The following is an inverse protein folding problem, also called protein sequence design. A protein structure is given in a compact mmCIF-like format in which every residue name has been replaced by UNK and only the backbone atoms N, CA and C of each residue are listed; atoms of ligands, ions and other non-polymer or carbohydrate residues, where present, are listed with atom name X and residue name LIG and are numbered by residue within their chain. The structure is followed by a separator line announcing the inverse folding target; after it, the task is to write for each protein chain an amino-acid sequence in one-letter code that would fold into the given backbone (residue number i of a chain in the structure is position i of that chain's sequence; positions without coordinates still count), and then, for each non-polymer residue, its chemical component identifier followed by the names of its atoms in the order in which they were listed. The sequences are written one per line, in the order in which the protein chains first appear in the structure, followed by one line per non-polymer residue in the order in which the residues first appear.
data_IF_639158978575
#
_entry.id   IF_639158978575
#
_cell.length_a   1.000
_cell.length_b   1.000
_cell.length_c   1.000
_cell.angle_alpha   90.00
_cell.angle_beta   90.00
_cell.angle_gamma   90.00
#
_symmetry.space_group_name_H-M   'P 1'
#
loop_
_entity.id
_entity.type
_entity.pdbx_description
1 polymer ?
#
# COMPACT_ATOMS: atom_id res chain seq x y z
N UNK A 1 6.28 24.86 -45.42
CA UNK A 1 5.18 24.13 -44.78
C UNK A 1 5.87 24.68 -42.96
N UNK A 2 5.24 25.58 -41.99
CA UNK A 2 5.14 25.50 -40.81
C UNK A 2 4.86 24.52 -40.39
N UNK A 3 5.41 23.67 -39.40
CA UNK A 3 5.43 22.74 -38.39
C UNK A 3 4.05 23.73 -37.07
N UNK A 4 2.95 23.89 -37.03
CA UNK A 4 2.52 24.70 -35.84
C UNK A 4 2.49 23.62 -34.23
N UNK A 5 3.74 24.03 -33.60
CA UNK A 5 3.37 22.96 -32.66
C UNK A 5 2.31 23.18 -31.77
N UNK A 6 1.44 22.62 -31.83
CA UNK A 6 0.47 22.74 -30.31
C UNK A 6 0.99 22.54 -29.17
N UNK A 7 0.87 24.01 -28.61
CA UNK A 7 1.21 23.85 -27.15
C UNK A 7 0.01 23.49 -26.51
N UNK A 8 0.04 22.10 -25.69
CA UNK A 8 -1.02 21.86 -24.18
C UNK A 8 -0.86 23.33 -23.39
N UNK A 9 -2.02 23.60 -23.08
CA UNK A 9 -2.04 24.19 -21.77
C UNK A 9 -1.41 23.76 -21.06
N UNK A 10 -0.31 24.24 -20.11
CA UNK A 10 0.28 23.89 -18.60
C UNK A 10 -0.85 24.08 -17.73
N UNK A 11 -1.88 22.87 -17.15
CA UNK A 11 -2.48 22.69 -16.09
C UNK A 11 -1.61 23.47 -15.46
N UNK A 12 -1.66 24.30 -14.32
CA UNK A 12 -0.93 24.76 -13.19
C UNK A 12 -1.91 23.80 -12.07
N UNK A 13 -1.12 22.51 -11.87
CA UNK A 13 -1.63 21.49 -11.29
C UNK A 13 -1.11 22.16 -9.74
N UNK A 14 -2.05 22.25 -8.81
CA UNK A 14 -1.93 22.53 -7.51
C UNK A 14 -1.01 21.87 -6.87
N UNK A 15 -0.04 21.56 -5.71
CA UNK A 15 0.48 20.68 -5.26
C UNK A 15 -0.31 19.34 -4.97
N UNK A 16 -0.14 18.45 -5.57
CA UNK A 16 -1.30 17.60 -5.58
C UNK A 16 -0.98 16.79 -3.96
N UNK A 17 -2.58 16.63 -3.32
CA UNK A 17 -2.80 16.17 -1.76
C UNK A 17 -2.32 14.60 -1.93
N UNK A 18 -1.38 14.86 -0.88
CA UNK A 18 -0.60 13.90 -0.64
C UNK A 18 -1.38 12.45 -0.24
N UNK A 19 -0.78 11.55 -0.27
CA UNK A 19 -1.84 9.55 -0.25
C UNK A 19 -2.08 10.05 0.84
N UNK A 20 -1.47 10.13 1.97
CA UNK A 20 -2.13 10.22 3.68
C UNK A 20 -2.70 11.27 3.81
N UNK A 21 -3.22 12.47 2.87
CA UNK A 21 -4.24 13.38 3.04
C UNK A 21 -5.48 13.32 3.48
N UNK A 22 -6.03 12.24 3.06
CA UNK A 22 -7.88 11.59 3.56
C UNK A 22 -7.16 11.47 4.76
N UNK A 23 -6.37 10.79 5.71
CA UNK A 23 -6.43 10.34 6.44
C UNK A 23 -6.15 11.52 7.78
N UNK A 24 -6.09 12.49 7.48
CA UNK A 24 -5.55 14.24 8.60
C UNK A 24 -7.22 15.00 8.74
N UNK A 25 -7.74 14.08 7.50
CA UNK A 25 -9.42 15.10 7.91
C UNK A 25 -10.63 14.42 9.65
N UNK A 26 -10.31 15.39 10.27
CA UNK A 26 -10.74 14.67 12.03
C UNK A 26 -11.85 14.68 11.50
N UNK A 27 -13.03 15.52 10.64
CA UNK A 27 -14.31 15.20 10.45
C UNK A 27 -15.20 13.76 10.01
N UNK A 28 -14.20 12.82 9.46
CA UNK A 28 -14.26 11.51 9.02
C UNK A 28 -13.57 10.64 9.32
N UNK A 29 -13.15 11.08 10.78
CA UNK A 29 -12.43 9.74 11.58
C UNK A 29 -12.92 8.41 12.54
N UNK A 30 -14.76 9.01 12.38
CA UNK A 30 -15.66 7.75 12.40
C UNK A 30 -15.80 6.88 11.38
N UNK A 31 -16.13 6.96 10.42
CA UNK A 31 -16.37 6.57 9.01
C UNK A 31 -15.47 5.12 8.80
N UNK A 32 -15.92 4.28 8.86
CA UNK A 32 -14.87 3.26 8.39
C UNK A 32 -13.90 3.38 6.79
N UNK A 33 -12.62 2.85 7.54
CA UNK A 33 -11.66 3.03 6.23
C UNK A 33 -11.45 1.67 5.72
N UNK A 34 -10.96 0.55 7.15
CA UNK A 34 -10.56 -0.85 6.01
C UNK A 34 -11.33 -1.66 6.90
N UNK A 35 -11.44 -2.62 5.75
CA UNK A 35 -12.68 -3.69 6.63
C UNK A 35 -11.70 -5.42 6.06
N UNK A 36 -10.69 -5.74 6.52
CA UNK A 36 -10.33 -7.29 6.61
C UNK A 36 -11.07 -8.70 6.81
N UNK A 37 -11.98 -9.02 5.89
CA UNK A 37 -13.01 -10.11 5.54
C UNK A 37 -11.79 -11.30 6.38
N UNK A 38 -10.74 -11.77 6.33
CA UNK A 38 -9.73 -12.76 6.39
C UNK A 38 -9.81 -12.20 7.93
N UNK A 39 -9.14 -11.48 8.81
CA UNK A 39 -9.16 -11.27 10.39
C UNK A 39 -10.61 -11.05 10.66
N UNK A 40 -11.35 -10.84 10.58
CA UNK A 40 -12.75 -10.25 10.86
C UNK A 40 -12.54 -8.92 11.31
N UNK A 41 -11.67 -7.64 10.91
CA UNK A 41 -11.02 -6.80 11.78
C UNK A 41 -11.59 -5.96 10.75
N UNK A 42 -11.91 -4.69 11.99
CA UNK A 42 -12.20 -3.41 11.23
C UNK A 42 -11.85 -2.45 11.55
N UNK A 43 -11.34 -0.93 10.63
CA UNK A 43 -10.95 0.31 11.34
C UNK A 43 -11.00 1.08 10.65
N UNK A 44 -11.60 2.46 11.65
CA UNK A 44 -12.14 3.59 11.33
C UNK A 44 -11.07 4.53 10.64
N UNK A 45 -11.74 5.76 9.99
CA UNK A 45 -10.21 6.47 9.56
C UNK A 45 -9.25 6.82 10.65
N UNK A 46 -9.62 7.40 11.65
CA UNK A 46 -9.15 7.79 12.73
C UNK A 46 -8.19 6.72 13.47
N UNK A 47 -9.07 5.41 13.57
CA UNK A 47 -7.90 4.44 14.00
C UNK A 47 -6.98 3.96 13.21
N UNK A 48 -7.41 4.39 11.56
CA UNK A 48 -6.23 3.91 11.07
C UNK A 48 -4.93 5.30 10.99
N UNK A 49 -5.51 6.00 11.08
CA UNK A 49 -4.70 7.40 11.31
C UNK A 49 -3.71 7.58 12.40
N UNK A 50 -4.03 6.83 13.14
CA UNK A 50 -3.52 6.60 14.87
C UNK A 50 -2.31 5.97 14.52
N UNK A 51 -2.95 4.58 13.98
CA UNK A 51 -2.02 3.12 13.49
C UNK A 51 -0.95 3.55 12.19
N UNK A 52 -1.15 4.02 11.59
CA UNK A 52 -0.21 4.95 10.44
C UNK A 52 1.08 5.21 10.97
N UNK A 53 0.70 6.67 12.09
CA UNK A 53 0.85 7.69 13.02
C UNK A 53 2.00 6.59 14.06
N UNK A 54 1.47 5.71 14.57
CA UNK A 54 2.28 4.68 16.00
C UNK A 54 3.44 4.26 15.01
N UNK A 55 2.95 3.20 13.43
CA UNK A 55 3.92 2.67 12.90
C UNK A 55 5.12 3.39 12.25
N UNK A 56 4.93 4.60 11.65
CA UNK A 56 5.61 5.72 11.51
C UNK A 56 6.88 6.29 12.76
N UNK A 57 5.98 6.59 13.74
CA UNK A 57 7.08 6.91 14.89
C UNK A 57 7.54 5.48 15.33
N UNK A 58 7.37 4.31 15.08
CA UNK A 58 8.39 3.11 15.35
C UNK A 58 9.32 2.93 14.13
N UNK A 59 9.02 3.05 13.14
CA UNK A 59 9.90 2.83 11.74
C UNK A 59 11.01 4.00 12.39
N UNK A 60 10.78 5.07 12.36
CA UNK A 60 11.65 6.40 12.89
C UNK A 60 13.31 5.68 13.99
N UNK A 61 12.15 5.55 15.02
CA UNK A 61 12.75 4.78 16.24
C UNK A 61 14.05 3.67 15.96
N UNK A 62 13.54 2.49 14.85
CA UNK A 62 14.07 1.82 13.82
C UNK A 62 15.72 2.80 13.43
N UNK A 63 15.55 3.56 13.03
CA UNK A 63 16.54 4.41 12.39
C UNK A 63 15.83 4.31 10.97
N UNK A 64 14.66 4.32 10.50
CA UNK A 64 14.40 4.36 9.07
C UNK A 64 14.34 5.74 9.04
N UNK A 65 15.27 6.24 7.31
CA UNK A 65 15.21 7.59 7.18
C UNK A 65 14.36 7.77 6.16
N UNK A 66 14.22 8.78 5.37
CA UNK A 66 13.61 9.60 4.08
C UNK A 66 14.72 9.17 3.39
N UNK A 67 14.32 8.17 1.95
CA UNK A 67 14.61 8.12 0.97
C UNK A 67 15.00 6.61 0.75
N UNK A 68 15.27 5.77 2.42
CA UNK A 68 15.62 4.49 2.93
C UNK A 68 14.96 3.38 2.27
N UNK A 69 15.24 2.11 1.36
CA UNK A 69 14.25 1.16 1.05
C UNK A 69 13.59 0.12 1.91
N UNK A 70 12.61 0.36 2.04
CA UNK A 70 11.89 -0.70 3.21
C UNK A 70 11.19 -2.25 2.58
N UNK A 71 11.81 -3.40 2.50
CA UNK A 71 11.18 -4.66 1.96
C UNK A 71 9.77 -4.59 2.85
N UNK A 72 8.72 -4.72 2.31
CA UNK A 72 7.45 -5.09 3.24
C UNK A 72 7.09 -6.49 2.95
N UNK A 73 7.64 -7.32 3.92
CA UNK A 73 6.74 -9.11 3.88
C UNK A 73 5.86 -8.99 4.44
N UNK A 74 4.99 -8.11 5.21
CA UNK A 74 3.79 -8.11 5.49
C UNK A 74 2.64 -8.91 4.43
N UNK A 75 1.57 -9.83 5.13
CA UNK A 75 0.58 -10.10 4.03
C UNK A 75 -0.14 -9.75 4.20
N UNK A 76 -1.42 -9.52 2.91
CA UNK A 76 -2.21 -9.14 3.00
C UNK A 76 -2.98 -8.74 4.37
N UNK A 77 -3.32 -7.33 4.55
CA UNK A 77 -4.26 -6.70 5.98
C UNK A 77 -4.15 -5.94 5.74
N UNK A 78 -4.77 -5.14 6.98
CA UNK A 78 -5.28 -3.60 7.22
C UNK A 78 -3.24 -3.56 7.69
N UNK A 79 -2.45 -4.09 8.74
CA UNK A 79 -1.38 -3.85 8.63
C UNK A 79 -0.09 -3.88 7.73
N UNK A 80 -0.40 -4.51 6.61
CA UNK A 80 0.03 -4.31 5.35
C UNK A 80 -0.37 -2.95 4.86
N UNK A 81 -1.16 -2.50 4.97
CA UNK A 81 -1.59 -1.09 4.29
C UNK A 81 -1.12 0.31 5.95
N UNK A 82 -1.20 -0.02 6.60
CA UNK A 82 -0.48 0.92 7.52
C UNK A 82 0.96 1.08 7.59
N UNK A 83 1.87 -0.26 7.14
CA UNK A 83 3.37 -0.14 7.23
C UNK A 83 3.72 0.82 6.09
N UNK A 84 2.66 0.54 4.86
CA UNK A 84 2.94 1.03 3.85
C UNK A 84 3.02 2.67 3.69
N UNK A 85 1.63 2.85 4.48
CA UNK A 85 1.13 4.47 4.44
C UNK A 85 2.07 5.26 5.46
N UNK A 86 2.88 4.61 6.59
CA UNK A 86 3.79 4.91 7.72
C UNK A 86 4.85 5.44 6.73
N UNK A 87 5.05 4.22 6.23
CA UNK A 87 6.83 4.44 5.14
C UNK A 87 6.81 5.35 4.12
N UNK A 88 5.88 5.53 3.87
CA UNK A 88 5.22 6.77 2.51
C UNK A 88 5.18 8.24 3.23
N UNK A 89 4.52 8.18 4.41
CA UNK A 89 4.50 9.62 5.48
C UNK A 89 5.69 10.07 5.73
N UNK A 90 6.65 9.32 5.96
CA UNK A 90 8.35 9.25 6.60
C UNK A 90 8.88 9.23 5.44
N UNK A 91 8.50 9.46 4.17
CA UNK A 91 9.62 9.21 3.40
C UNK A 91 10.14 8.32 2.42
N UNK A 92 10.24 7.01 3.21
CA UNK A 92 10.86 6.12 3.18
C UNK A 92 10.42 5.43 1.97
N UNK A 93 10.62 4.90 1.19
CA UNK A 93 10.58 3.77 -0.17
C UNK A 93 10.38 2.22 -0.07
N UNK A 94 8.84 1.81 -0.21
CA UNK A 94 8.23 1.26 -0.04
C UNK A 94 8.83 -0.28 -1.20
N UNK A 95 9.74 -1.43 -1.15
CA UNK A 95 10.14 -2.55 -1.86
C UNK A 95 8.85 -3.48 -1.57
N UNK A 96 7.94 -3.68 -3.10
CA UNK A 96 7.03 -4.67 -2.34
C UNK A 96 7.22 -5.67 -3.71
N UNK A 97 7.32 -7.07 -3.34
CA UNK A 97 7.71 -7.97 -4.58
C UNK A 97 6.12 -8.99 -4.52
N UNK A 98 5.67 -9.07 -5.96
CA UNK A 98 4.49 -9.76 -6.56
C UNK A 98 5.03 -11.43 -5.39
N UNK A 99 4.34 -11.76 -4.87
CA UNK A 99 4.58 -13.32 -4.09
C UNK A 99 4.00 -14.57 -5.06
N UNK A 100 3.97 -14.00 -6.43
CA UNK A 100 3.87 -15.09 -7.71
C UNK A 100 5.31 -15.25 -8.10
N UNK A 101 6.65 -14.25 -7.52
CA UNK A 101 7.60 -14.58 -8.10
C UNK A 101 8.23 -15.68 -7.17
N UNK A 102 7.65 -16.52 -6.25
CA UNK A 102 8.15 -17.44 -4.69
C UNK A 102 9.12 -17.00 -4.44
N UNK A 103 9.45 -17.70 -3.46
CA UNK A 103 10.55 -17.35 -2.54
C UNK A 103 11.69 -17.25 -3.07
N UNK A 104 12.58 -17.80 -3.92
CA UNK A 104 13.44 -17.29 -4.68
C UNK A 104 13.49 -15.88 -5.56
N UNK A 105 12.51 -15.67 -5.85
CA UNK A 105 12.37 -14.52 -6.56
C UNK A 105 12.06 -13.39 -5.83
N UNK A 106 11.26 -13.98 -4.87
CA UNK A 106 11.28 -12.65 -3.72
C UNK A 106 12.71 -12.08 -3.03
N UNK A 107 13.15 -12.99 -2.73
CA UNK A 107 14.76 -12.81 -2.34
C UNK A 107 15.68 -12.20 -3.50
N UNK A 108 15.25 -12.38 -4.44
CA UNK A 108 16.18 -12.13 -5.92
C UNK A 108 15.52 -10.36 -5.97
N UNK A 109 14.66 -10.35 -5.76
CA UNK A 109 14.06 -8.94 -6.21
C UNK A 109 14.17 -8.18 -4.86
N UNK A 110 14.36 -8.44 -3.51
CA UNK A 110 14.40 -8.01 -1.84
C UNK A 110 16.35 -7.15 -2.49
N UNK A 111 17.11 -8.24 -2.35
CA UNK A 111 18.45 -8.04 -3.04
C UNK A 111 18.94 -7.18 -4.12
N UNK A 112 18.19 -7.47 -5.18
CA UNK A 112 18.13 -6.31 -5.90
C UNK A 112 17.98 -4.96 -5.72
N UNK A 113 16.91 -4.80 -4.61
CA UNK A 113 16.73 -3.03 -3.83
C UNK A 113 17.37 -2.78 -3.08
N UNK A 114 18.52 -3.41 -2.96
CA UNK A 114 19.44 -3.10 -1.93
C UNK A 114 18.85 -2.79 -0.71
N UNK A 115 17.95 -2.76 -0.36
CA UNK A 115 16.94 -2.42 0.85
C UNK A 115 18.05 -2.24 2.10
N UNK A 116 17.69 -0.90 3.19
CA UNK A 116 18.40 -1.11 4.13
C UNK A 116 17.18 -1.74 5.55
N UNK A 117 16.54 -1.65 5.38
CA UNK A 117 15.16 -2.07 6.36
C UNK A 117 14.80 -3.37 6.11
N UNK A 118 13.98 -4.46 6.46
CA UNK A 118 13.45 -5.61 6.22
C UNK A 118 11.47 -5.48 7.30
N UNK A 119 10.44 -5.03 7.25
CA UNK A 119 9.50 -5.36 7.90
C UNK A 119 8.44 -6.08 7.49
N UNK A 120 7.93 -7.14 8.94
CA UNK A 120 7.46 -8.09 8.56
C UNK A 120 6.90 -9.39 9.88
N UNK A 121 6.02 -10.33 9.38
CA UNK A 121 6.07 -11.01 10.90
C UNK A 121 7.48 -12.28 10.88
N UNK A 122 7.55 -11.86 12.31
CA UNK A 122 9.14 -13.26 12.52
C UNK A 122 9.08 -14.60 11.97
N UNK A 123 7.96 -14.93 11.03
CA UNK A 123 8.71 -16.20 10.51
C UNK A 123 8.96 -15.83 8.77
N UNK A 124 8.29 -14.57 8.40
CA UNK A 124 9.12 -14.34 7.21
C UNK A 124 10.12 -13.57 7.61
N UNK A 125 10.53 -12.89 8.18
CA UNK A 125 11.95 -12.47 8.57
C UNK A 125 13.17 -13.46 9.09
N UNK A 126 12.98 -14.33 9.54
CA UNK A 126 13.57 -15.84 9.82
C UNK A 126 13.63 -16.08 8.40
N UNK A 127 12.82 -16.07 7.49
CA UNK A 127 13.27 -16.88 5.94
C UNK A 127 13.85 -15.87 5.31
N UNK A 128 13.78 -14.84 5.30
CA UNK A 128 14.43 -13.75 4.79
C UNK A 128 15.91 -13.44 5.00
N UNK A 129 16.59 -13.82 6.80
CA UNK A 129 17.53 -13.62 6.72
C UNK A 129 18.36 -15.39 6.73
N UNK A 130 17.51 -16.03 6.46
CA UNK A 130 17.79 -17.46 6.21
C UNK A 130 18.15 -17.52 4.87
N UNK A 131 17.53 -16.63 3.46
CA UNK A 131 17.88 -16.92 2.37
C UNK A 131 19.00 -16.20 1.96
N UNK A 132 19.16 -15.03 2.79
CA UNK A 132 20.29 -13.70 2.81
C UNK A 132 19.64 -12.61 1.98
N UNK A 133 18.35 -12.32 1.63
CA UNK A 133 17.48 -11.52 1.16
C UNK A 133 18.62 -9.79 1.15
N UNK A 134 18.34 -9.39 2.42
CA UNK A 134 19.27 -8.81 2.79
C UNK A 134 20.07 -8.08 3.84
N UNK A 135 21.24 -8.58 3.40
CA UNK A 135 22.69 -9.00 4.68
C UNK A 135 22.94 -7.87 5.36
N UNK A 136 22.83 -6.85 4.92
CA UNK A 136 23.04 -5.71 5.38
C UNK A 136 22.12 -4.94 5.92
N UNK A 137 20.62 -5.46 6.21
CA UNK A 137 19.42 -4.54 6.42
C UNK A 137 18.98 -4.48 8.03
N UNK A 138 18.60 -3.86 8.59
CA UNK A 138 17.86 -4.40 9.86
C UNK A 138 16.70 -4.98 9.56
N UNK A 139 16.22 -5.82 10.19
CA UNK A 139 15.01 -6.30 10.47
C UNK A 139 13.89 -5.93 11.49
N UNK A 140 13.06 -5.21 11.41
CA UNK A 140 11.95 -4.88 12.11
C UNK A 140 10.52 -5.69 12.16
N UNK A 141 10.25 -6.05 13.25
CA UNK A 141 9.45 -7.47 13.51
C UNK A 141 8.66 -6.66 13.55
N UNK A 142 6.96 -7.02 12.61
CA UNK A 142 5.77 -6.51 12.70
C UNK A 142 5.13 -6.18 14.30
N UNK A 143 5.11 -6.97 15.30
CA UNK A 143 5.11 -6.99 16.32
C UNK A 143 5.48 -6.00 17.08
N UNK A 144 6.89 -5.41 16.68
CA UNK A 144 7.17 -4.63 17.58
C UNK A 144 6.40 -3.02 17.01
N UNK A 145 6.08 -2.80 15.93
CA UNK A 145 5.52 -1.92 15.45
C UNK A 145 3.63 -1.89 16.12
N UNK A 146 3.15 -2.73 15.93
CA UNK A 146 1.81 -3.40 17.24
C UNK A 146 1.92 -3.18 18.43
N UNK A 147 3.09 -3.40 18.96
CA UNK A 147 3.47 -3.09 20.38
C UNK A 147 4.05 -1.90 20.68
N UNK A 148 4.33 -0.73 19.80
CA UNK A 148 4.69 0.59 20.07
C UNK A 148 3.83 1.60 20.74
N UNK A 149 4.09 2.72 21.32
CA UNK A 149 3.64 3.61 22.16
C UNK A 149 2.63 4.02 21.21
N UNK A 150 1.36 4.21 21.12
CA UNK A 150 -0.02 4.34 20.19
C UNK A 150 0.49 6.12 19.98
N UNK A 151 0.01 6.65 19.36
CA UNK A 151 -0.27 7.98 18.73
C UNK A 151 -1.58 7.99 18.27
N UNK A 152 -2.42 9.16 18.45
CA UNK A 152 -3.84 9.11 18.46
C UNK A 152 -3.83 10.09 16.69
N UNK A 153 -2.95 10.00 16.47
CA UNK A 153 -3.05 10.89 15.03
C UNK A 153 -1.59 10.82 14.31
N UNK A 154 -2.09 11.07 12.64
CA UNK A 154 -0.90 11.61 11.82
C UNK A 154 -0.02 13.00 12.54
N UNK A 155 -1.46 14.20 13.12
CA UNK A 155 -0.61 15.39 13.38
C UNK A 155 0.66 15.81 14.70
N UNK A 156 0.29 14.18 15.25
CA UNK A 156 1.36 14.36 16.26
C UNK A 156 2.31 13.60 15.72
N UNK A 157 2.79 13.11 14.72
CA UNK A 157 3.94 12.84 14.15
C UNK A 157 4.99 13.48 13.48
N UNK A 158 6.27 13.77 14.39
CA UNK A 158 7.49 15.00 14.15
C UNK A 158 8.22 14.77 13.26
N UNK A 159 7.91 13.82 12.13
CA UNK A 159 8.34 13.58 10.90
C UNK A 159 8.30 14.22 9.83
N UNK A 160 9.98 14.66 8.90
CA UNK A 160 9.57 15.70 8.15
C UNK A 160 8.18 15.09 6.64
N UNK A 161 7.78 15.62 6.13
CA UNK A 161 6.80 14.79 5.22
C UNK A 161 8.04 14.74 4.05
N UNK A 162 7.74 13.65 2.80
CA UNK A 162 8.74 13.92 1.57
C UNK A 162 7.94 14.48 0.41
N UNK A 163 9.03 14.83 -0.67
CA UNK A 163 8.50 15.73 -1.58
C UNK A 163 7.67 15.09 -2.30
N UNK A 164 7.12 15.67 -3.33
CA UNK A 164 6.11 15.07 -4.48
C UNK A 164 7.04 14.40 -5.77
N UNK A 165 8.63 14.77 -5.23
CA UNK A 165 9.31 13.72 -6.37
C UNK A 165 9.98 12.92 -6.01
N UNK A 166 9.98 12.98 -4.66
CA UNK A 166 10.67 11.67 -4.16
C UNK A 166 10.11 10.00 -4.02
N UNK A 167 11.04 9.29 -4.40
CA UNK A 167 10.66 7.87 -4.58
C UNK A 167 10.12 7.44 -3.20
N UNK A 168 8.42 6.78 -4.01
CA UNK A 168 7.59 6.49 -3.01
C UNK A 168 7.40 4.60 -2.78
N UNK A 169 7.60 4.44 -3.91
CA UNK A 169 7.97 2.17 -4.48
C UNK A 169 8.56 1.90 -4.98
N UNK A 170 9.09 0.88 -5.37
CA UNK A 170 9.78 0.24 -5.98
C UNK A 170 8.77 -1.02 -5.94
N UNK A 171 8.33 -1.81 -7.22
CA UNK A 171 7.07 -2.75 -7.05
C UNK A 171 7.59 -3.78 -8.25
N UNK A 172 8.17 -4.93 -7.88
CA UNK A 172 8.52 -6.23 -8.81
C UNK A 172 7.59 -6.98 -9.01
N UNK A 173 7.21 -6.86 -10.48
CA UNK A 173 6.50 -7.74 -11.07
C UNK A 173 7.02 -9.26 -11.88
N UNK A 174 5.88 -10.37 -11.52
CA UNK A 174 6.45 -11.27 -12.69
C UNK A 174 6.74 -10.97 -13.92
N UNK A 175 7.69 -10.61 -14.40
CA UNK A 175 7.97 -10.37 -16.12
C UNK A 175 7.50 -11.68 -16.84
N UNK A 176 6.94 -11.49 -18.27
CA UNK A 176 6.61 -12.72 -18.77
C UNK A 176 7.82 -13.49 -19.42
N UNK A 177 8.92 -12.91 -19.24
CA UNK A 177 10.26 -13.30 -20.14
C UNK A 177 11.48 -12.47 -19.02
N UNK A 178 12.40 -13.29 -17.87
CA UNK A 178 13.27 -13.20 -17.46
C UNK A 178 13.29 -12.35 -16.01
N UNK A 179 13.98 -12.31 -15.37
CA UNK A 179 14.40 -11.72 -14.02
C UNK A 179 13.10 -10.60 -13.87
N UNK A 180 12.83 -10.50 -12.15
CA UNK A 180 11.71 -9.85 -12.07
C UNK A 180 12.59 -8.00 -12.29
N UNK A 181 11.25 -7.56 -12.64
CA UNK A 181 12.05 -6.17 -12.84
C UNK A 181 11.32 -4.90 -11.95
N UNK A 182 12.16 -4.23 -11.40
CA UNK A 182 11.42 -3.39 -10.21
C UNK A 182 11.16 -1.75 -11.07
N UNK A 183 9.96 -1.53 -10.89
CA UNK A 183 9.39 -0.48 -11.51
C UNK A 183 9.46 0.44 -10.11
N UNK A 184 10.25 1.89 -10.41
CA UNK A 184 10.05 2.52 -9.51
C UNK A 184 8.71 3.98 -9.48
N UNK A 185 7.98 4.33 -8.87
CA UNK A 185 7.17 5.14 -8.57
C UNK A 185 7.46 6.21 -7.80
N UNK A 186 7.63 7.25 -7.63
CA UNK A 186 7.34 9.02 -7.00
C UNK A 186 6.15 9.24 -6.16
N UNK A 187 6.06 10.13 -5.16
CA UNK A 187 4.62 10.24 -4.74
C UNK A 187 3.94 10.68 -5.44
N UNK A 188 4.09 11.86 -6.50
CA UNK A 188 3.64 12.47 -7.29
C UNK A 188 3.17 11.58 -8.97
N UNK A 189 3.83 10.55 -9.22
CA UNK A 189 3.39 9.76 -9.99
C UNK A 189 2.29 8.50 -9.43
N UNK A 190 2.07 8.46 -7.52
CA UNK A 190 1.24 7.91 -7.15
C UNK A 190 0.14 8.22 -7.19
N UNK A 191 -0.04 9.74 -7.05
CA UNK A 191 -1.05 10.67 -6.22
C UNK A 191 -1.77 11.36 -8.05
N UNK A 192 -0.63 11.25 -8.58
CA UNK A 192 -1.43 11.39 -10.40
C UNK A 192 -2.65 9.87 -10.64
N UNK A 193 -2.02 9.04 -10.57
CA UNK A 193 -2.61 7.38 -10.61
C UNK A 193 -4.01 7.60 -9.99
N UNK A 194 -4.01 8.17 -8.51
CA UNK A 194 -5.12 7.88 -7.78
C UNK A 194 -6.54 8.86 -8.34
N UNK A 195 -5.78 10.00 -9.05
CA UNK A 195 -6.58 11.25 -9.10
C UNK A 195 -7.30 11.31 -10.59
N UNK A 196 -6.45 10.41 -11.48
CA UNK A 196 -6.91 9.99 -12.22
C UNK A 196 -7.88 8.84 -12.59
N UNK A 197 -7.45 7.82 -11.37
CA UNK A 197 -8.93 6.24 -11.14
C UNK A 197 -10.54 7.24 -10.28
N UNK A 198 -9.97 8.18 -9.48
CA UNK A 198 -11.06 8.97 -9.19
C UNK A 198 -12.24 9.58 -9.87
N UNK A 199 -11.41 10.79 -11.09
CA UNK A 199 -12.01 11.58 -12.24
C UNK A 199 -12.48 10.37 -13.13
N UNK A 200 -11.64 9.18 -13.41
CA UNK A 200 -12.00 8.10 -14.64
C UNK A 200 -13.73 7.17 -14.20
N UNK A 201 -13.36 7.07 -12.82
CA UNK A 201 -14.73 5.83 -12.51
C UNK A 201 -15.87 6.87 -11.45
N UNK A 202 -15.51 8.66 -11.36
CA UNK A 202 -16.27 8.99 -10.86
C UNK A 202 -16.75 8.96 -9.16
N UNK A 203 -15.32 8.55 -8.64
CA UNK A 203 -14.93 8.10 -7.25
C UNK A 203 -16.04 9.28 -6.50
N UNK A 204 -16.59 8.87 -5.43
CA UNK A 204 -17.14 9.75 -4.24
C UNK A 204 -16.68 9.14 -2.64
N UNK A 205 -17.06 10.37 -1.72
CA UNK A 205 -17.07 10.19 -0.17
C UNK A 205 -17.52 9.02 -0.28
N UNK A 206 -19.26 8.70 -0.71
CA UNK A 206 -20.13 7.64 -0.95
C UNK A 206 -19.90 6.18 -1.23
N UNK A 207 -18.54 6.17 -1.98
CA UNK A 207 -18.07 4.97 -2.55
C UNK A 207 -17.50 4.16 -1.76
N UNK A 208 -17.27 2.32 -1.38
CA UNK A 208 -17.01 1.73 -1.22
C UNK A 208 -16.93 0.56 -2.02
N UNK A 209 -14.99 0.49 -1.72
CA UNK A 209 -14.41 -0.61 -2.86
C UNK A 209 -14.09 -1.94 -2.24
N UNK A 210 -14.33 -2.62 -2.60
CA UNK A 210 -13.39 -3.76 -2.45
C UNK A 210 -12.62 -3.93 -3.44
N UNK A 211 -10.98 -4.42 -2.45
CA UNK A 211 -10.22 -4.76 -3.39
C UNK A 211 -9.91 -6.06 -3.09
N UNK A 212 -10.26 -6.91 -4.72
CA UNK A 212 -9.66 -8.51 -5.24
C UNK A 212 -8.66 -8.08 -5.41
N UNK A 213 -7.44 -7.29 -5.66
CA UNK A 213 -6.21 -6.95 -5.80
C UNK A 213 -5.62 -6.32 -5.47
N UNK A 214 -4.56 -7.09 -4.64
CA UNK A 214 -3.87 -6.46 -3.43
C UNK A 214 -3.38 -5.06 -3.93
N UNK A 215 -2.65 -4.79 -4.92
CA UNK A 215 -1.78 -3.33 -4.89
C UNK A 215 -2.81 -2.12 -4.74
N UNK A 216 -4.52 -2.46 -5.80
CA UNK A 216 -4.92 -1.43 -5.13
C UNK A 216 -5.90 -1.26 -4.27
N UNK A 217 -5.96 -2.38 -3.19
CA UNK A 217 -5.79 -1.69 -1.51
C UNK A 217 -5.16 -0.66 -0.69
N UNK A 218 -4.59 0.03 -1.62
CA UNK A 218 -3.32 0.81 -1.05
C UNK A 218 -4.31 2.26 -1.33
N UNK A 219 -5.11 2.14 -2.59
CA UNK A 219 -5.45 3.60 -2.73
C UNK A 219 -6.83 4.00 -2.07
N UNK A 220 -7.51 2.85 -1.63
CA UNK A 220 -8.72 3.06 -1.24
C UNK A 220 -8.32 4.29 0.06
N UNK A 221 -7.79 4.14 0.81
CA UNK A 221 -7.26 5.31 1.95
C UNK A 221 -7.17 6.64 0.89
N UNK A 222 -6.15 6.53 0.09
CA UNK A 222 -5.97 7.71 -0.89
C UNK A 222 -6.91 8.25 -1.10
N UNK A 223 -8.20 7.45 -1.70
CA UNK A 223 -9.38 8.21 -2.31
C UNK A 223 -10.18 8.71 -1.18
N UNK A 224 -9.81 8.65 -0.38
CA UNK A 224 -10.83 8.79 0.98
C UNK A 224 -12.16 7.54 1.16
N UNK A 225 -11.75 6.45 0.83
CA UNK A 225 -13.27 5.28 0.92
C UNK A 225 -12.98 4.37 1.07
N UNK A 226 -13.88 3.80 1.71
CA UNK A 226 -13.84 2.31 2.95
C UNK A 226 -13.32 1.78 1.95
N UNK A 227 -12.86 0.48 2.23
CA UNK A 227 -11.58 -0.52 1.41
C UNK A 227 -11.93 -1.75 2.41
N UNK A 228 -12.59 -2.73 1.85
CA UNK A 228 -12.65 -4.33 1.41
C UNK A 228 -11.75 -5.34 1.61
N UNK A 229 -10.66 -5.94 1.93
CA UNK A 229 -9.46 -7.03 1.71
C UNK A 229 -10.87 -8.41 1.33
N UNK A 230 -11.03 -9.05 0.36
CA UNK A 230 -11.89 -10.13 0.34
C UNK A 230 -10.57 -11.49 0.88
N UNK A 231 -11.50 -12.53 1.04
CA UNK A 231 -10.80 -13.51 1.73
C UNK A 231 -10.48 -13.87 0.72
N UNK A 232 -8.76 -14.22 0.26
CA UNK A 232 -8.64 -14.55 -0.71
C UNK A 232 -6.78 -15.16 -0.89
N UNK A 233 -6.51 -15.87 -1.10
CA UNK A 233 -4.88 -16.39 -1.57
C UNK A 233 -4.97 -14.99 -2.49
N UNK A 234 -4.02 -14.29 -2.48
CA UNK A 234 -3.56 -13.60 -3.38
C UNK A 234 -2.15 -13.52 -4.46
N UNK A 235 -1.46 -15.29 -3.83
CA UNK A 235 -0.71 -15.62 -5.03
C UNK A 235 -1.24 -16.58 -5.76
N UNK A 236 -2.79 -16.97 -6.11
CA UNK A 236 -3.63 -17.44 -6.79
C UNK A 236 -4.54 -16.77 -6.70
N UNK A 237 -4.87 -15.75 -7.82
CA UNK A 237 -6.05 -15.16 -7.72
C UNK A 237 -7.60 -15.86 -8.38
N UNK A 238 -6.90 -17.16 -8.84
CA UNK A 238 -7.78 -18.05 -9.22
C UNK A 238 -8.95 -18.86 -7.90
N UNK A 239 -8.25 -18.40 -6.62
CA UNK A 239 -8.69 -19.04 -5.90
C UNK A 239 -10.15 -18.47 -5.45
N UNK A 240 -9.74 -17.15 -5.95
CA UNK A 240 -11.43 -16.48 -5.11
C UNK A 240 -12.46 -17.07 -5.18
N UNK A 241 -13.76 -17.35 -4.73
CA UNK A 241 -14.82 -17.78 -4.47
C UNK A 241 -15.62 -16.63 -4.72
N UNK A 242 -17.18 -17.30 -5.60
CA UNK A 242 -18.21 -16.16 -5.23
C UNK A 242 -18.59 -15.50 -3.65
N UNK A 243 -18.36 -16.53 -3.06
CA UNK A 243 -18.88 -16.48 -1.57
C UNK A 243 -17.95 -15.44 -1.09
N UNK A 244 -16.59 -15.91 -1.14
CA UNK A 244 -16.06 -14.77 -0.60
C UNK A 244 -15.94 -13.56 -0.98
N UNK A 245 -16.50 -13.09 -2.10
CA UNK A 245 -16.32 -11.93 -3.26
C UNK A 245 -17.62 -11.21 -2.08
N UNK A 246 -19.36 -11.82 -2.48
CA UNK A 246 -19.69 -11.54 -1.75
C UNK A 246 -19.90 -10.97 -0.44
N UNK A 247 -19.13 -11.91 0.57
CA UNK A 247 -19.15 -11.60 1.81
C UNK A 247 -18.12 -9.98 2.35
N UNK A 248 -17.19 -9.95 1.37
CA UNK A 248 -16.75 -9.22 1.14
C UNK A 248 -17.50 -7.84 1.10
N UNK A 249 -18.47 -7.55 -0.16
CA UNK A 249 -19.02 -6.98 -0.87
C UNK A 249 -19.93 -6.41 0.26
N UNK A 250 -20.95 -7.67 0.92
CA UNK A 250 -21.85 -7.12 1.58
C UNK A 250 -21.44 -6.64 3.40
N UNK A 251 -20.18 -6.68 3.76
CA UNK A 251 -19.67 -6.92 5.17
C UNK A 251 -19.59 -4.83 4.98
N UNK A 252 -18.99 -4.60 3.88
CA UNK A 252 -18.81 -3.25 3.63
C UNK A 252 -20.35 -2.14 2.72
N UNK A 253 -21.23 -3.16 2.46
CA UNK A 253 -22.00 -2.54 1.31
C UNK A 253 -21.37 -2.06 -0.11
N UNK A 254 -20.48 -2.75 -0.56
CA UNK A 254 -19.86 -2.40 -1.70
C UNK A 254 -20.58 -1.57 -2.57
N UNK A 255 -19.94 -0.70 -3.34
CA UNK A 255 -20.46 0.19 -4.55
C UNK A 255 -19.76 -0.17 -5.45
N UNK A 256 -18.62 -0.77 -5.84
CA UNK A 256 -17.47 -1.18 -6.67
C UNK A 256 -16.30 -2.30 -6.05
N UNK A 257 -16.53 -2.78 -6.87
CA UNK A 257 -15.00 -3.83 -6.90
C UNK A 257 -14.18 -3.77 -7.95
N UNK A 258 -12.63 -4.03 -7.52
CA UNK A 258 -11.71 -4.08 -8.55
C UNK A 258 -10.76 -5.61 -8.61
N UNK A 259 -11.15 -6.16 -9.40
CA UNK A 259 -10.71 -7.47 -9.72
C UNK A 259 -9.39 -7.82 -10.73
N UNK A 260 -8.25 -8.52 -10.57
CA UNK A 260 -7.56 -9.16 -11.72
C UNK A 260 -9.00 -9.89 -12.57
N UNK A 261 -9.14 -10.27 -14.34
CA UNK A 261 -9.21 -10.96 -14.99
C UNK A 261 -9.33 -12.51 -14.17
N UNK A 262 -7.78 -13.05 -13.88
CA UNK A 262 -7.93 -14.12 -13.13
C UNK A 262 -8.81 -14.48 -11.97
N UNK A 263 -8.78 -13.75 -11.21
CA UNK A 263 -9.71 -13.35 -10.00
C UNK A 263 -11.58 -13.90 -10.12
N UNK A 264 -11.61 -12.84 -11.80
CA UNK A 264 -13.06 -12.81 -11.73
C UNK A 264 -13.85 -14.10 -12.67
N UNK A 265 -12.83 -14.77 -13.51
CA UNK A 265 -12.69 -16.01 -14.24
C UNK A 265 -13.46 -17.44 -13.30
N UNK A 266 -13.21 -17.36 -11.49
CA UNK A 266 -13.59 -18.24 -10.76
C UNK A 266 -15.04 -18.05 -10.08
N UNK A 267 -15.47 -16.42 -10.15
CA UNK A 267 -16.50 -16.06 -9.47
C UNK A 267 -18.04 -15.87 -10.62
N UNK A 268 -17.89 -15.85 -12.11
CA UNK A 268 -18.99 -16.15 -13.14
C UNK A 268 -18.90 -17.16 -13.64
#
# INVERSE_FOLDING_TARGET
QETTTQKFPQLSIGEPEPLWGRLEQANRSHELAVHDATAQESVTFGEFSARVATYAQELDREGVQRGQRIAVLVPPSIDLIAVVYAAWRMGAVTVIADRGLGLRGLGNAVRSARVQHVVGPQKALLAARALRCAPHATFIALSELQGAKKLESLAELHVPQPQPQDLAAVLFTSGATGPAKGVRYSHQQLCAQRDALQKLYGITNADRFVAAFAPFALYGPALGICTGLANMDVTAPRTLTAQALNEACESIQATMVFASPAALGNVL
#
